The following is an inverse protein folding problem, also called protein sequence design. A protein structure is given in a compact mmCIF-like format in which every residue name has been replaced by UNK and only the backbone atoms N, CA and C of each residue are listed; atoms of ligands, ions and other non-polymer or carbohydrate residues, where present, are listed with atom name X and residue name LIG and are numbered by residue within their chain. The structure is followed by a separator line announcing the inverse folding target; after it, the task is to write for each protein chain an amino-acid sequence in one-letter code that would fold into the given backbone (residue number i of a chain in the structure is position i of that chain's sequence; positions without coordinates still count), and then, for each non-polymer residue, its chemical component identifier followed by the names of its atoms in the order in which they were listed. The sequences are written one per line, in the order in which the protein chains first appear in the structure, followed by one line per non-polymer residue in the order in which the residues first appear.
data_IF_936521562191
#
_entry.id   IF_936521562191
#
_cell.length_a   1.000
_cell.length_b   1.000
_cell.length_c   1.000
_cell.angle_alpha   90.00
_cell.angle_beta   90.00
_cell.angle_gamma   90.00
#
_symmetry.space_group_name_H-M   'P 1'
#
loop_
_entity.id
_entity.type
_entity.pdbx_description
1 polymer ?
#
# COMPACT_ATOMS: atom_id res chain seq x y z
N UNK A 1 5.92 -29.84 14.27
CA UNK A 1 7.28 -29.21 14.88
C UNK A 1 8.86 -29.54 14.11
N UNK A 2 8.55 -28.44 13.10
CA UNK A 2 9.84 -28.48 12.42
C UNK A 2 10.56 -27.21 12.91
N UNK A 3 11.70 -27.45 13.44
CA UNK A 3 12.60 -26.38 14.23
C UNK A 3 13.34 -25.82 13.11
N UNK A 4 12.79 -24.86 12.90
CA UNK A 4 14.11 -23.99 12.26
C UNK A 4 15.12 -23.58 12.65
N UNK A 5 16.45 -23.64 12.57
CA UNK A 5 17.38 -23.46 12.86
C UNK A 5 17.61 -21.63 13.47
N UNK A 6 17.61 -21.51 14.76
CA UNK A 6 18.08 -20.40 14.91
C UNK A 6 20.16 -20.07 14.54
N UNK A 7 19.89 -19.61 13.20
CA UNK A 7 21.48 -18.50 12.88
C UNK A 7 21.12 -18.77 11.35
N UNK A 8 20.68 -17.70 10.60
CA UNK A 8 20.35 -16.90 9.71
C UNK A 8 20.72 -15.59 10.10
N UNK A 9 21.97 -15.22 10.67
CA UNK A 9 22.97 -13.71 10.75
C UNK A 9 22.72 -13.57 9.24
N UNK A 10 21.44 -12.94 8.77
CA UNK A 10 21.56 -12.54 6.80
C UNK A 10 22.42 -11.26 7.42
N UNK A 11 23.96 -11.14 7.37
CA UNK A 11 24.86 -10.05 7.29
C UNK A 11 24.11 -9.32 5.96
N UNK A 12 23.44 -8.18 6.39
CA UNK A 12 22.70 -6.80 5.36
C UNK A 12 24.67 -6.52 4.40
N UNK A 13 24.98 -7.16 3.45
CA UNK A 13 25.97 -6.82 2.63
C UNK A 13 25.39 -5.82 2.10
N UNK A 14 26.21 -4.70 2.68
CA UNK A 14 26.39 -3.28 1.77
C UNK A 14 27.00 -3.62 0.65
N UNK A 15 26.49 -2.94 -0.84
CA UNK A 15 26.94 -3.19 -2.12
C UNK A 15 28.63 -2.42 -1.16
N UNK A 16 29.19 -2.63 -2.66
CA UNK A 16 30.71 -1.79 -2.66
C UNK A 16 30.57 -0.19 -2.03
N UNK A 17 29.48 0.30 -2.92
CA UNK A 17 28.99 1.48 -2.89
C UNK A 17 28.38 2.28 -1.35
N UNK A 18 28.02 1.30 -0.32
CA UNK A 18 27.07 1.50 0.79
C UNK A 18 25.78 1.82 0.93
N UNK A 19 24.93 1.06 -0.16
CA UNK A 19 23.38 1.34 -0.64
C UNK A 19 23.03 -0.33 0.34
N UNK A 20 21.74 0.17 0.74
CA UNK A 20 20.77 -0.91 1.76
C UNK A 20 20.12 -1.45 0.51
N UNK A 21 19.92 -2.39 -0.33
CA UNK A 21 19.45 -3.18 -0.93
C UNK A 21 19.00 -4.24 -0.67
N UNK A 22 17.84 -5.22 -1.11
CA UNK A 22 17.82 -6.24 -1.03
C UNK A 22 18.52 -7.10 -1.81
N UNK A 23 19.06 -8.30 -1.57
CA UNK A 23 19.74 -9.39 -2.17
C UNK A 23 18.27 -10.04 -3.04
N UNK A 24 19.14 -11.00 -4.23
CA UNK A 24 18.29 -11.61 -4.64
C UNK A 24 17.38 -12.83 -3.84
N UNK A 25 17.81 -13.53 -3.19
CA UNK A 25 17.56 -14.18 -2.51
C UNK A 25 16.06 -13.80 -1.72
N UNK A 26 16.23 -11.92 -0.84
CA UNK A 26 15.10 -11.45 -0.17
C UNK A 26 14.76 -10.82 -0.99
N UNK A 27 14.73 -10.30 -1.53
CA UNK A 27 13.85 -10.28 -2.89
C UNK A 27 12.39 -11.17 -3.55
N UNK A 28 13.39 -12.62 -4.09
CA UNK A 28 12.35 -13.22 -4.16
C UNK A 28 11.46 -13.93 -2.71
N UNK A 29 12.05 -14.05 -1.21
CA UNK A 29 11.30 -14.35 0.02
C UNK A 29 10.04 -13.37 0.12
N UNK A 30 10.49 -11.73 -0.29
CA UNK A 30 9.72 -10.83 0.21
C UNK A 30 8.35 -11.19 -1.07
N UNK A 31 8.63 -11.29 -2.05
CA UNK A 31 8.06 -11.74 -3.22
C UNK A 31 6.87 -12.80 -3.22
N UNK A 32 7.34 -13.66 -2.41
CA UNK A 32 6.82 -14.68 -1.88
C UNK A 32 5.96 -14.65 -0.90
N UNK A 33 6.51 -14.39 0.02
CA UNK A 33 5.85 -14.16 1.51
C UNK A 33 4.32 -12.50 1.55
N UNK A 34 4.79 -11.99 0.44
CA UNK A 34 3.81 -10.48 0.49
C UNK A 34 2.29 -10.89 1.46
N UNK A 35 1.60 -10.13 1.75
CA UNK A 35 0.62 -10.29 2.06
C UNK A 35 -0.09 -8.92 2.68
N UNK A 36 0.58 -7.79 2.87
CA UNK A 36 -0.05 -6.60 2.62
C UNK A 36 0.36 -5.70 1.45
N UNK A 37 0.07 -4.50 0.78
CA UNK A 37 0.24 -3.30 0.12
C UNK A 37 2.17 -3.50 0.11
N UNK A 38 2.28 -3.03 1.58
CA UNK A 38 3.69 -2.52 1.26
C UNK A 38 4.27 -3.44 1.35
N UNK A 39 4.48 -4.53 1.73
CA UNK A 39 5.25 -5.54 1.04
C UNK A 39 5.61 -5.89 -0.22
N UNK A 40 4.71 -5.23 -1.43
CA UNK A 40 4.69 -4.99 -2.43
C UNK A 40 6.40 -3.83 -2.72
N UNK A 41 7.60 -4.72 -3.07
CA UNK A 41 8.60 -3.54 -3.25
C UNK A 41 8.77 -2.98 -3.95
N UNK A 42 8.38 -3.30 -5.68
CA UNK A 42 8.08 -2.55 -7.07
C UNK A 42 7.30 -1.77 -6.81
N UNK A 43 6.06 -2.02 -5.96
CA UNK A 43 4.85 -0.58 -5.92
C UNK A 43 5.44 0.36 -4.83
N UNK A 44 6.53 0.33 -3.43
CA UNK A 44 6.48 0.70 -2.61
C UNK A 44 7.76 1.75 -3.06
N UNK A 45 8.62 1.13 -3.96
CA UNK A 45 9.66 1.68 -4.87
C UNK A 45 9.63 2.53 -5.96
N UNK A 46 8.22 2.44 -6.62
CA UNK A 46 7.65 3.19 -7.97
C UNK A 46 6.70 4.05 -7.11
N UNK A 47 5.96 4.38 -5.49
CA UNK A 47 5.04 5.65 -5.47
C UNK A 47 6.66 6.64 -4.28
N UNK A 48 7.27 5.49 -3.69
CA UNK A 48 8.14 6.52 -2.79
C UNK A 48 9.65 7.01 -3.03
N UNK A 49 9.78 6.00 -3.93
CA UNK A 49 11.63 6.63 -4.60
C UNK A 49 12.88 5.97 -3.60
N UNK A 50 11.90 5.13 -2.25
CA UNK A 50 13.09 4.94 -1.52
C UNK A 50 13.34 3.32 -1.52
N UNK A 51 14.91 3.14 -0.98
CA UNK A 51 15.30 1.88 -1.30
C UNK A 51 15.24 1.22 -0.40
N UNK A 52 14.89 -0.54 -0.33
CA UNK A 52 14.33 -1.57 0.48
C UNK A 52 15.34 -1.86 1.09
N UNK A 53 15.03 -2.50 2.27
CA UNK A 53 16.07 -3.51 3.19
C UNK A 53 15.05 -4.34 3.99
N UNK A 54 15.93 -5.43 4.19
CA UNK A 54 15.05 -6.51 5.16
C UNK A 54 15.51 -6.96 6.48
N UNK A 55 15.74 -6.22 7.68
CA UNK A 55 16.35 -6.41 8.84
C UNK A 55 15.37 -7.58 9.61
N UNK A 56 15.59 -8.71 9.93
CA UNK A 56 15.48 -9.87 10.52
C UNK A 56 13.90 -10.18 9.62
N UNK A 57 12.56 -10.30 9.64
CA UNK A 57 11.47 -10.23 8.74
C UNK A 57 10.78 -9.15 8.69
N UNK A 58 11.30 -7.89 8.73
CA UNK A 58 10.41 -6.93 8.44
C UNK A 58 11.42 -6.50 7.78
N UNK A 59 10.07 -5.27 6.40
CA UNK A 59 10.76 -5.05 5.35
C UNK A 59 11.10 -3.20 5.88
N UNK A 60 12.08 -2.56 5.39
CA UNK A 60 11.93 -0.94 5.96
C UNK A 60 12.58 -0.85 4.50
N UNK A 61 12.43 0.44 4.27
CA UNK A 61 12.69 1.52 2.93
C UNK A 61 13.22 3.35 3.48
N UNK A 62 14.36 3.26 3.01
CA UNK A 62 15.08 4.46 3.48
C UNK A 62 15.08 5.53 2.24
N UNK A 63 14.85 7.06 2.34
CA UNK A 63 15.28 8.17 0.90
C UNK A 63 16.09 8.81 2.10
N UNK A 64 17.19 9.00 1.60
CA UNK A 64 17.87 9.81 2.63
C UNK A 64 18.19 9.04 4.37
N UNK A 65 17.33 10.47 4.74
CA UNK A 65 17.34 10.45 5.99
C UNK A 65 15.99 9.93 6.49
N UNK A 66 14.70 9.89 5.54
CA UNK A 66 13.30 9.62 5.69
C UNK A 66 13.02 7.83 5.93
N UNK A 67 13.02 7.49 7.06
CA UNK A 67 13.18 5.88 6.90
C UNK A 67 11.50 5.20 7.38
N UNK A 68 10.92 4.48 6.42
CA UNK A 68 9.70 3.73 6.81
C UNK A 68 9.87 2.51 6.76
N UNK A 69 8.98 1.71 7.91
CA UNK A 69 9.28 0.82 8.86
C UNK A 69 7.66 -0.05 8.42
N UNK A 70 7.77 -1.01 7.99
CA UNK A 70 6.68 -1.97 7.20
C UNK A 70 7.13 -3.53 9.03
N UNK A 71 6.51 -2.78 9.79
CA UNK A 71 5.74 -3.72 10.82
C UNK A 71 5.16 -4.64 10.81
N UNK A 72 5.15 -5.17 9.66
CA UNK A 72 3.84 -6.93 9.68
C UNK A 72 5.18 -7.32 9.09
N UNK A 73 5.23 -8.72 9.89
CA UNK A 73 6.73 -9.68 9.71
C UNK A 73 5.84 -10.47 8.41
N UNK A 74 6.89 -10.95 7.75
CA UNK A 74 6.77 -11.79 6.38
C UNK A 74 5.79 -13.20 6.49
N UNK A 75 6.84 -13.61 7.48
CA UNK A 75 6.01 -15.41 7.75
C UNK A 75 6.30 -15.63 9.53
N UNK A 76 6.63 -14.97 9.78
CA UNK A 76 7.13 -15.08 11.62
C UNK A 76 5.97 -14.03 12.41
N UNK A 77 5.64 -14.87 13.23
CA UNK A 77 4.51 -14.22 14.16
C UNK A 77 5.26 -12.80 14.71
N UNK A 78 3.80 -11.91 14.76
CA UNK A 78 4.55 -10.44 14.99
C UNK A 78 4.99 -10.55 16.56
N UNK A 79 6.35 -10.39 16.96
CA UNK A 79 6.68 -9.95 18.23
C UNK A 79 7.14 -8.20 17.92
N UNK A 80 6.77 -7.25 18.94
CA UNK A 80 7.12 -6.12 19.40
C UNK A 80 8.22 -5.99 19.65
N UNK A 81 8.98 -6.73 20.22
CA UNK A 81 10.31 -6.45 20.85
C UNK A 81 10.98 -6.92 20.04
N UNK A 82 10.91 -7.77 18.40
CA UNK A 82 11.76 -7.88 17.51
C UNK A 82 11.91 -6.40 16.46
N UNK A 83 10.81 -6.36 16.59
CA UNK A 83 10.44 -5.25 15.46
C UNK A 83 11.34 -3.37 16.31
N UNK A 84 11.12 -3.44 17.76
CA UNK A 84 11.76 -2.31 18.72
C UNK A 84 13.12 -2.61 18.08
N UNK A 85 13.74 -4.10 18.31
CA UNK A 85 15.20 -4.29 18.28
C UNK A 85 15.68 -3.79 16.90
N UNK A 86 14.74 -4.35 15.60
CA UNK A 86 15.41 -3.84 14.46
C UNK A 86 15.54 -2.74 14.58
N UNK A 87 14.18 -1.66 14.85
CA UNK A 87 14.07 -0.12 14.55
C UNK A 87 15.44 0.46 15.17
N UNK A 88 15.50 0.04 16.76
CA UNK A 88 16.72 1.04 17.10
C UNK A 88 18.36 0.63 16.13
N UNK A 89 18.19 -0.35 16.06
CA UNK A 89 19.35 -1.01 14.82
C UNK A 89 19.58 -0.11 13.56
N UNK A 90 18.16 0.31 13.22
CA UNK A 90 18.30 0.96 11.87
C UNK A 90 18.55 2.72 12.41
N UNK A 91 17.98 2.81 13.17
CA UNK A 91 18.36 4.03 13.64
C UNK A 91 19.35 4.51 14.29
N UNK A 92 20.34 3.46 14.60
CA UNK A 92 21.77 3.71 15.26
C UNK A 92 22.93 3.60 13.83
N UNK A 93 22.47 3.02 12.39
CA UNK A 93 22.93 2.68 11.60
C UNK A 93 22.45 4.13 10.90
N UNK A 94 21.82 4.00 10.73
CA UNK A 94 21.20 5.66 9.59
C UNK A 94 20.85 6.86 9.73
N UNK A 95 20.47 6.82 11.24
CA UNK A 95 20.41 8.18 11.87
C UNK A 95 19.28 9.31 11.06
N UNK A 96 18.17 8.54 11.02
CA UNK A 96 17.14 8.98 10.71
C UNK A 96 16.32 10.22 11.01
N UNK A 97 16.30 11.43 10.24
CA UNK A 97 15.45 12.71 10.91
C UNK A 97 14.22 12.39 11.16
N UNK A 98 13.64 11.39 9.93
CA UNK A 98 12.08 11.13 10.00
C UNK A 98 11.95 9.74 10.05
N UNK A 99 11.04 9.06 10.77
CA UNK A 99 10.55 7.74 10.69
C UNK A 99 9.17 7.51 10.85
N UNK A 100 8.54 7.05 10.19
CA UNK A 100 7.30 6.18 10.07
C UNK A 100 7.35 4.72 10.42
N UNK A 101 6.30 4.33 10.96
CA UNK A 101 6.44 3.10 11.21
C UNK A 101 4.99 2.56 11.33
N UNK A 102 4.49 1.50 10.32
CA UNK A 102 3.29 0.93 9.70
C UNK A 102 3.27 -0.34 10.69
N UNK A 103 2.25 -1.01 11.51
CA UNK A 103 1.97 -1.95 11.95
C UNK A 103 1.09 -2.41 12.55
N UNK A 104 0.83 -4.13 12.29
CA UNK A 104 -0.09 -4.25 13.48
C UNK A 104 -0.51 -3.81 15.16
N UNK A 105 0.47 -3.47 15.78
CA UNK A 105 0.88 -2.86 16.89
C UNK A 105 1.77 -1.91 17.30
N UNK A 106 1.96 -0.49 17.44
CA UNK A 106 3.19 0.19 17.41
C UNK A 106 3.97 -0.33 18.38
N UNK A 107 5.46 -0.49 18.98
CA UNK A 107 6.01 -0.88 19.68
C UNK A 107 6.39 0.13 20.55
N UNK A 108 6.14 -0.30 21.61
CA UNK A 108 7.05 0.99 22.74
C UNK A 108 8.05 1.60 22.57
N UNK A 109 8.18 2.38 21.99
CA UNK A 109 9.46 3.28 21.23
C UNK A 109 9.34 4.52 22.05
N UNK A 110 10.28 5.26 22.38
CA UNK A 110 9.83 6.41 23.67
C UNK A 110 9.50 7.60 22.62
N UNK A 111 9.82 7.88 21.32
CA UNK A 111 10.06 8.79 20.80
C UNK A 111 8.90 8.72 19.49
N UNK A 112 8.15 7.56 19.20
CA UNK A 112 7.21 7.56 18.45
C UNK A 112 6.02 8.14 19.14
N UNK A 113 5.34 8.57 18.18
CA UNK A 113 3.91 9.33 18.46
C UNK A 113 2.84 8.45 17.39
N UNK A 114 1.89 7.71 17.88
CA UNK A 114 0.57 7.12 17.44
C UNK A 114 0.20 8.61 16.82
N UNK A 115 -0.11 8.11 15.82
CA UNK A 115 -1.61 8.40 14.85
C UNK A 115 -2.88 8.22 15.76
N UNK A 116 -3.64 9.09 15.36
CA UNK A 116 -5.01 8.79 16.23
C UNK A 116 -6.09 7.57 15.41
N UNK A 117 -5.86 8.22 13.92
CA UNK A 117 -6.66 7.05 13.13
C UNK A 117 -6.08 5.73 13.05
N UNK A 118 -7.00 4.84 13.34
CA UNK A 118 -6.93 3.15 13.27
C UNK A 118 -7.45 2.88 12.07
N UNK A 119 -6.76 1.77 11.05
CA UNK A 119 -8.13 0.88 10.62
C UNK A 119 -7.50 -0.25 10.77
N UNK A 120 -7.86 -1.22 9.79
CA UNK A 120 -8.05 -2.90 8.97
C UNK A 120 -7.55 -2.76 7.75
N UNK A 121 -6.47 -3.44 7.43
CA UNK A 121 -6.50 -4.10 5.99
C UNK A 121 -7.60 -5.14 5.70
N UNK A 122 -8.37 -5.27 4.90
CA UNK A 122 -9.61 -6.26 4.39
C UNK A 122 -8.90 -7.42 3.80
N UNK A 123 -9.04 -8.33 3.42
CA UNK A 123 -9.41 -9.94 2.84
C UNK A 123 -10.50 -10.33 2.73
N UNK A 124 -9.99 -11.18 1.13
CA UNK A 124 -11.29 -11.83 0.56
C UNK A 124 -10.71 -12.83 0.07
N UNK A 125 -11.50 -14.28 0.92
CA UNK A 125 -11.50 -15.32 0.71
C UNK A 125 -11.60 -16.04 -0.74
N UNK A 126 -10.89 -15.80 -1.96
CA UNK A 126 -11.28 -16.77 -3.02
C UNK A 126 -11.70 -17.92 -3.21
N UNK A 127 -11.37 -18.71 -2.07
CA UNK A 127 -11.67 -19.95 -2.06
C UNK A 127 -13.34 -19.70 -1.53
N UNK A 128 -14.35 -20.32 -2.05
CA UNK A 128 -15.48 -20.25 -1.51
C UNK A 128 -16.49 -18.91 -1.53
N UNK A 129 -15.63 -17.10 -1.78
CA UNK A 129 -16.75 -16.20 -2.51
C UNK A 129 -17.32 -16.67 -3.60
N UNK A 130 -18.90 -16.78 -3.70
CA UNK A 130 -19.11 -16.58 -4.26
C UNK A 130 -20.23 -15.44 -4.60
N UNK A 131 -20.24 -13.92 -5.10
CA UNK A 131 -20.67 -12.81 -4.99
C UNK A 131 -22.38 -13.19 -4.28
N UNK A 132 -22.58 -12.38 -3.48
CA UNK A 132 -23.81 -12.53 -2.75
C UNK A 132 -24.82 -11.94 -3.99
N UNK A 133 -26.45 -12.00 -3.81
CA UNK A 133 -27.16 -11.88 -4.44
C UNK A 133 -27.37 -10.21 -5.35
N UNK A 134 -26.96 -9.35 -4.40
CA UNK A 134 -27.26 -8.21 -4.30
C UNK A 134 -26.10 -7.51 -5.43
N UNK A 135 -24.87 -8.66 -4.73
CA UNK A 135 -23.15 -8.19 -6.03
C UNK A 135 -23.86 -8.52 -7.43
N UNK A 136 -23.90 -9.84 -7.68
CA UNK A 136 -24.79 -10.41 -8.88
C UNK A 136 -25.46 -9.75 -9.68
N UNK A 137 -26.59 -8.67 -9.26
CA UNK A 137 -27.14 -7.47 -9.44
C UNK A 137 -26.95 -6.48 -9.81
N UNK A 138 -25.63 -6.53 -9.00
CA UNK A 138 -24.93 -5.13 -10.03
C UNK A 138 -24.00 -5.61 -10.90
N UNK A 139 -23.33 -6.42 -11.15
CA UNK A 139 -22.48 -7.24 -12.64
C UNK A 139 -23.00 -7.42 -13.66
N UNK A 140 -24.60 -8.07 -13.29
CA UNK A 140 -25.32 -7.99 -13.99
C UNK A 140 -26.12 -6.56 -14.81
N UNK A 141 -25.96 -5.68 -14.19
CA UNK A 141 -26.47 -4.46 -14.29
C UNK A 141 -25.57 -3.61 -15.15
N UNK A 142 -24.44 -4.01 -14.62
CA UNK A 142 -23.23 -3.11 -15.22
C UNK A 142 -22.80 -3.75 -16.58
N UNK A 143 -22.44 -4.70 -16.54
CA UNK A 143 -22.22 -5.64 -18.00
C UNK A 143 -22.95 -5.23 -19.05
N UNK A 144 -24.12 -4.68 -18.71
CA UNK A 144 -25.29 -4.36 -19.92
C UNK A 144 -24.71 -2.58 -20.10
N UNK A 145 -23.99 -1.95 -19.18
CA UNK A 145 -23.75 -0.64 -19.60
C UNK A 145 -21.77 -0.02 -19.96
N UNK A 146 -21.27 -1.52 -19.50
CA UNK A 146 -20.17 -1.37 -19.45
C UNK A 146 -19.12 -2.18 -20.31
N UNK A 147 -18.03 -2.46 -21.16
CA UNK A 147 -17.28 -3.09 -21.60
C UNK A 147 -15.80 -2.99 -20.35
N UNK A 148 -15.37 -4.32 -20.13
CA UNK A 148 -14.05 -4.20 -19.37
C UNK A 148 -12.92 -4.38 -20.33
N UNK A 149 -11.98 -3.54 -20.06
CA UNK A 149 -10.77 -3.48 -20.81
C UNK A 149 -9.47 -3.94 -20.20
N UNK A 150 -8.53 -4.38 -20.36
CA UNK A 150 -7.36 -5.25 -19.29
C UNK A 150 -6.10 -4.28 -20.60
N UNK A 151 -5.33 -3.42 -19.54
CA UNK A 151 -4.26 -2.91 -20.42
C UNK A 151 -3.01 -2.95 -19.26
N UNK A 152 -2.09 -2.16 -19.95
CA UNK A 152 -0.73 -2.26 -18.38
C UNK A 152 -0.20 -0.74 -18.88
N UNK A 153 -1.05 0.13 -19.69
CA UNK A 153 -0.50 1.96 -19.38
C UNK A 153 -1.96 2.47 -19.30
N UNK A 154 -1.69 3.78 -18.79
CA UNK A 154 -2.50 4.50 -18.49
C UNK A 154 -2.65 5.57 -19.68
N UNK A 155 -3.68 5.69 -20.45
CA UNK A 155 -3.84 6.22 -21.69
C UNK A 155 -4.46 7.92 -20.49
N UNK A 156 -4.20 8.90 -21.85
CA UNK A 156 -4.61 10.20 -21.54
C UNK A 156 -6.48 10.66 -20.66
N UNK A 157 -7.15 9.75 -20.97
CA UNK A 157 -8.57 9.57 -20.51
C UNK A 157 -8.16 9.01 -18.88
N UNK A 158 -7.36 8.56 -18.44
CA UNK A 158 -7.24 7.51 -17.50
C UNK A 158 -6.35 9.06 -16.13
N UNK A 159 -5.63 9.30 -17.09
CA UNK A 159 -4.81 10.99 -16.44
C UNK A 159 -5.66 11.44 -15.98
N UNK A 160 -6.96 11.97 -16.74
CA UNK A 160 -7.52 12.73 -16.74
C UNK A 160 -8.63 13.21 -15.33
N UNK A 161 -9.14 11.19 -15.58
CA UNK A 161 -9.75 10.85 -14.23
C UNK A 161 -9.42 11.23 -12.89
N UNK A 162 -7.75 10.66 -13.19
CA UNK A 162 -6.80 11.57 -11.88
C UNK A 162 -6.66 12.18 -11.03
N UNK A 163 -6.70 12.79 -12.48
CA UNK A 163 -6.89 14.79 -12.08
C UNK A 163 -7.90 15.17 -11.61
N UNK A 164 -9.33 14.81 -12.24
CA UNK A 164 -10.55 15.29 -11.19
C UNK A 164 -10.88 14.84 -10.15
N UNK A 165 -10.19 13.45 -9.78
CA UNK A 165 -9.90 12.57 -8.24
C UNK A 165 -9.16 13.46 -7.36
N UNK A 166 -8.23 14.01 -8.28
CA UNK A 166 -7.08 14.94 -6.92
C UNK A 166 -7.15 16.27 -6.55
N UNK A 167 -8.73 17.11 -7.66
CA UNK A 167 -9.06 18.14 -7.54
C UNK A 167 -10.43 18.34 -6.93
N UNK A 168 -10.78 16.95 -6.72
CA UNK A 168 -12.48 16.87 -6.09
C UNK A 168 -12.74 16.03 -4.91
N UNK A 169 -11.14 15.90 -3.89
CA UNK A 169 -11.50 15.06 -2.90
C UNK A 169 -9.75 16.18 -2.04
N UNK A 170 -10.24 15.71 -0.65
CA UNK A 170 -9.06 16.12 0.13
C UNK A 170 -8.95 15.09 0.68
N UNK A 171 -7.48 15.34 0.26
CA UNK A 171 -6.28 14.13 0.16
C UNK A 171 -5.43 14.79 1.59
N UNK A 172 -5.01 13.51 2.43
CA UNK A 172 -3.68 14.04 2.98
C UNK A 172 -2.72 14.28 2.13
N UNK A 173 -1.14 15.00 2.70
CA UNK A 173 -0.23 15.17 1.48
C UNK A 173 0.48 13.83 1.07
N UNK A 174 0.04 12.45 2.20
CA UNK A 174 1.09 11.32 2.06
C UNK A 174 0.13 10.92 0.73
N UNK A 175 -1.38 10.82 1.14
CA UNK A 175 -2.33 9.91 -0.14
C UNK A 175 -1.97 10.91 -0.96
N UNK A 176 -1.95 11.74 -1.07
CA UNK A 176 -2.19 12.62 -2.57
C UNK A 176 -0.52 12.57 -3.63
N UNK A 177 0.40 12.07 -2.50
CA UNK A 177 1.44 11.84 -3.21
C UNK A 177 1.66 10.12 -4.08
N UNK A 178 1.03 9.54 -3.03
CA UNK A 178 0.68 8.27 -3.39
C UNK A 178 0.07 7.94 -4.94
N UNK A 179 -1.26 9.00 -4.75
CA UNK A 179 -2.26 8.82 -6.35
C UNK A 179 -1.30 9.68 -7.30
N UNK A 180 -0.24 10.55 -7.29
CA UNK A 180 0.07 11.17 -8.14
C UNK A 180 1.18 10.24 -8.57
N UNK A 181 2.12 9.72 -7.68
CA UNK A 181 3.09 8.21 -8.34
C UNK A 181 2.24 6.95 -9.00
N UNK A 182 1.39 6.90 -9.34
CA UNK A 182 -0.07 6.02 -10.32
C UNK A 182 0.24 5.98 -11.17
N UNK A 183 0.48 6.61 -11.79
CA UNK A 183 1.16 6.64 -13.75
C UNK A 183 2.82 6.15 -13.47
N UNK A 184 3.54 6.30 -12.96
CA UNK A 184 4.96 5.70 -12.61
C UNK A 184 4.77 4.22 -12.33
N UNK A 185 4.07 3.96 -11.51
CA UNK A 185 4.02 2.43 -10.51
C UNK A 185 3.08 1.23 -12.20
N UNK A 186 2.06 1.96 -12.25
CA UNK A 186 1.47 1.25 -13.79
C UNK A 186 2.32 0.90 -14.68
N UNK A 187 2.94 1.98 -15.20
CA UNK A 187 4.17 1.85 -16.37
C UNK A 187 5.31 1.14 -15.78
N UNK A 188 5.62 1.56 -14.72
CA UNK A 188 7.15 0.74 -14.34
C UNK A 188 6.95 -0.87 -13.77
N UNK A 189 5.70 -1.17 -13.16
CA UNK A 189 5.76 -2.69 -12.51
C UNK A 189 4.96 -3.38 -13.23
N UNK A 190 5.87 -4.19 -13.96
CA UNK A 190 5.25 -5.54 -14.93
C UNK A 190 4.33 -6.21 -14.33
N UNK A 191 3.92 -6.65 -12.73
CA UNK A 191 3.19 -7.63 -12.67
C UNK A 191 1.66 -6.61 -12.04
N UNK A 192 1.38 -5.10 -12.20
CA UNK A 192 -0.01 -4.93 -12.47
C UNK A 192 -0.57 -5.01 -13.09
N UNK A 193 -1.82 -5.27 -13.09
CA UNK A 193 -3.27 -5.69 -13.60
C UNK A 193 -4.33 -4.61 -13.47
N UNK A 194 -4.47 -3.77 -14.59
CA UNK A 194 -4.92 -2.50 -15.18
C UNK A 194 -5.93 -2.73 -15.73
N UNK A 195 -7.81 -2.80 -15.57
CA UNK A 195 -8.56 -2.81 -15.77
C UNK A 195 -9.69 -1.40 -16.19
N UNK A 196 -9.95 -1.35 -17.27
CA UNK A 196 -10.87 -0.06 -17.58
C UNK A 196 -12.04 -0.29 -17.56
N UNK A 197 -13.19 -0.06 -17.07
CA UNK A 197 -14.63 -0.07 -17.65
C UNK A 197 -14.98 1.42 -18.69
N UNK A 198 -15.12 0.98 -19.58
CA UNK A 198 -15.87 1.95 -20.71
C UNK A 198 -17.37 1.71 -21.13
N UNK A 199 -17.90 3.06 -21.38
CA UNK A 199 -19.55 2.55 -21.20
C UNK A 199 -19.49 2.85 -23.34
N UNK A 200 -20.89 2.59 -23.42
CA UNK A 200 -21.31 2.15 -24.57
C UNK A 200 -20.78 3.49 -25.77
N UNK A 201 -20.57 4.60 -25.36
CA UNK A 201 -19.89 5.95 -25.97
C UNK A 201 -18.50 6.31 -26.00
N UNK A 202 -17.62 5.20 -25.38
CA UNK A 202 -16.14 5.32 -25.38
C UNK A 202 -15.80 6.23 -23.96
N UNK A 203 -16.73 6.61 -22.89
CA UNK A 203 -15.98 7.21 -21.73
C UNK A 203 -15.77 6.01 -20.61
N UNK A 204 -14.96 6.59 -20.62
CA UNK A 204 -14.36 5.97 -19.05
C UNK A 204 -15.14 6.05 -18.12
N UNK A 205 -15.69 5.28 -17.44
CA UNK A 205 -16.55 5.27 -16.28
C UNK A 205 -15.36 5.02 -15.12
N UNK A 206 -14.74 4.32 -14.78
CA UNK A 206 -13.41 3.94 -14.30
C UNK A 206 -12.74 3.28 -14.23
N UNK A 207 -11.64 2.98 -13.70
CA UNK A 207 -10.26 1.97 -13.44
C UNK A 207 -10.14 1.60 -12.19
N UNK A 208 -9.48 0.20 -12.66
CA UNK A 208 -8.72 -0.81 -10.80
C UNK A 208 -7.08 -1.15 -11.30
N UNK A 209 -6.37 -1.07 -10.46
CA UNK A 209 -5.11 -1.39 -10.63
C UNK A 209 -4.81 -2.37 -9.38
N UNK A 210 -4.74 -3.50 -9.74
CA UNK A 210 -4.77 -4.47 -9.20
C UNK A 210 -2.84 -5.26 -9.24
N UNK A 211 -1.89 -5.71 -8.28
CA UNK A 211 -0.75 -6.66 -8.51
C UNK A 211 -1.10 -7.82 -8.11
N UNK A 212 -0.68 -8.84 -8.31
CA UNK A 212 -0.57 -10.41 -7.55
C UNK A 212 0.88 -10.47 -6.92
N UNK A 213 0.92 -10.98 -5.60
CA UNK A 213 2.13 -11.33 -5.52
C UNK A 213 2.64 -13.15 -5.72
N UNK A 214 4.07 -13.30 -5.41
CA UNK A 214 4.69 -14.68 -5.75
C UNK A 214 3.62 -15.45 -5.08
N UNK A 215 2.98 -15.38 -3.56
CA UNK A 215 2.32 -16.25 -2.75
C UNK A 215 0.47 -16.44 -3.05
N UNK A 216 0.42 -15.89 -1.89
CA UNK A 216 -1.25 -16.66 -1.70
C UNK A 216 -2.15 -15.32 -1.91
N UNK A 217 -1.40 -14.22 -1.91
CA UNK A 217 -2.40 -12.97 -1.98
C UNK A 217 -2.10 -12.04 -3.15
N UNK A 218 -2.96 -11.86 -3.76
CA UNK A 218 -3.18 -10.48 -4.74
C UNK A 218 -3.37 -9.55 -3.90
N UNK A 219 -3.41 -8.20 -4.75
CA UNK A 219 -3.86 -7.09 -3.89
C UNK A 219 -4.63 -6.02 -5.07
N UNK A 220 -5.90 -5.39 -4.77
CA UNK A 220 -6.17 -4.14 -5.22
C UNK A 220 -5.62 -2.97 -4.23
N UNK A 221 -5.19 -2.27 -5.37
CA UNK A 221 -4.43 -1.26 -5.11
C UNK A 221 -4.88 -0.26 -5.02
N UNK A 222 -5.68 0.40 -6.47
CA UNK A 222 -6.03 1.99 -6.70
C UNK A 222 -7.35 1.46 -7.48
N UNK A 223 -8.02 2.24 -7.17
CA UNK A 223 -9.51 2.44 -8.13
C UNK A 223 -9.98 3.80 -7.82
N UNK A 224 -10.31 4.35 -9.14
CA UNK A 224 -10.97 5.78 -9.59
C UNK A 224 -12.09 5.34 -10.26
N UNK A 225 -13.36 6.65 -10.28
CA UNK A 225 -14.45 5.97 -11.11
C UNK A 225 -14.20 8.11 -11.36
N UNK A 226 -15.29 8.02 -12.66
CA UNK A 226 -15.53 9.48 -13.13
C UNK A 226 -16.95 9.36 -12.43
N UNK A 227 -16.80 10.77 -11.69
CA UNK A 227 -17.99 11.75 -11.19
C UNK A 227 -19.05 11.60 -12.25
N UNK A 228 -18.84 11.85 -13.80
CA UNK A 228 -20.11 12.19 -14.65
C UNK A 228 -20.10 11.20 -15.27
N UNK A 229 -19.76 9.96 -15.85
CA UNK A 229 -19.60 8.78 -16.19
C UNK A 229 -20.15 7.67 -15.27
N UNK A 230 -21.06 7.83 -14.31
CA UNK A 230 -21.49 7.42 -13.22
C UNK A 230 -22.36 5.74 -14.05
N UNK A 231 -21.95 4.76 -13.87
CA UNK A 231 -22.64 3.58 -13.86
C UNK A 231 -22.98 2.72 -12.51
N UNK A 232 -23.69 2.64 -12.13
CA UNK A 232 -24.40 1.79 -11.00
C UNK A 232 -23.35 -0.03 -10.94
N UNK A 233 -22.91 -0.31 -10.26
CA UNK A 233 -22.29 -1.91 -10.42
C UNK A 233 -20.75 -1.27 -10.82
N UNK A 234 -20.41 0.07 -11.56
CA UNK A 234 -19.30 -0.08 -12.15
C UNK A 234 -17.81 -0.62 -11.11
N UNK A 235 -17.74 -0.01 -10.02
CA UNK A 235 -16.91 -0.39 -9.21
C UNK A 235 -16.72 -2.31 -8.89
N UNK A 236 -17.93 -2.85 -8.72
CA UNK A 236 -18.17 -4.13 -8.21
C UNK A 236 -17.48 -5.04 -9.28
N UNK A 237 -18.21 -4.91 -10.94
CA UNK A 237 -17.31 -5.10 -11.98
C UNK A 237 -15.96 -5.07 -12.57
N UNK A 238 -15.31 -3.84 -11.89
CA UNK A 238 -13.91 -3.87 -11.65
C UNK A 238 -13.28 -4.81 -10.99
N UNK A 239 -13.75 -5.01 -10.22
CA UNK A 239 -13.28 -5.66 -8.54
C UNK A 239 -13.55 -7.01 -8.97
N UNK A 240 -14.56 -7.47 -9.82
CA UNK A 240 -14.98 -8.67 -9.88
C UNK A 240 -13.32 -9.18 -11.10
N UNK A 241 -13.48 -8.62 -11.58
CA UNK A 241 -12.06 -8.65 -13.20
C UNK A 241 -10.88 -8.85 -12.20
N UNK A 242 -10.47 -8.29 -11.30
CA UNK A 242 -8.98 -8.53 -10.21
C UNK A 242 -9.42 -10.03 -9.50
N UNK A 243 -10.53 -10.03 -9.11
CA UNK A 243 -10.88 -11.44 -8.57
C UNK A 243 -10.82 -12.59 -9.20
N UNK A 244 -11.15 -12.38 -10.73
CA UNK A 244 -10.72 -13.60 -11.62
C UNK A 244 -9.55 -13.73 -12.00
N UNK A 245 -8.75 -12.55 -12.66
CA UNK A 245 -7.43 -12.38 -12.11
C UNK A 245 -6.82 -12.95 -11.27
N UNK A 246 -7.39 -12.62 -9.84
CA UNK A 246 -6.44 -13.57 -8.85
C UNK A 246 -6.83 -15.02 -8.90
N UNK A 247 -7.43 -15.18 -9.43
CA UNK A 247 -8.46 -17.09 -8.99
C UNK A 247 -7.27 -17.32 -10.36
N UNK A 248 -7.42 -17.24 -12.01
CA UNK A 248 -6.21 -17.59 -12.73
C UNK A 248 -4.90 -17.54 -12.04
N UNK A 249 -4.63 -17.13 -11.42
CA UNK A 249 -3.17 -17.10 -10.98
C UNK A 249 -3.07 -17.91 -9.56
N UNK A 250 -4.25 -18.59 -9.20
CA UNK A 250 -4.19 -19.67 -8.44
C UNK A 250 -4.09 -18.95 -6.64
N UNK A 251 -4.13 -17.47 -6.94
CA UNK A 251 -4.47 -16.69 -5.52
C UNK A 251 -5.71 -17.56 -4.93
N UNK A 252 -4.98 -17.25 -3.13
CA UNK A 252 -6.32 -17.90 -1.95
C UNK A 252 -6.86 -16.67 -1.50
N UNK A 253 -6.07 -15.35 -1.41
CA UNK A 253 -6.89 -13.94 -0.59
C UNK A 253 -6.42 -12.83 -1.88
N UNK A 254 -7.62 -12.06 -1.52
CA UNK A 254 -7.42 -10.89 -2.58
C UNK A 254 -7.37 -9.57 -1.20
N UNK A 255 -5.86 -9.25 -1.28
CA UNK A 255 -6.42 -8.30 -0.19
C UNK A 255 -7.25 -6.69 -0.88
N UNK A 256 -7.71 -6.09 -0.08
CA UNK A 256 -9.08 -5.36 -0.52
C UNK A 256 -8.46 -3.63 -0.03
N UNK A 257 -7.36 -3.52 0.51
CA UNK A 257 -6.45 -2.65 1.29
C UNK A 257 -7.01 -2.03 2.59
N UNK A 258 -6.88 -0.83 2.84
CA UNK A 258 -7.55 -0.09 4.30
C UNK A 258 -8.96 -0.07 4.37
N UNK A 259 -9.73 0.07 5.34
CA UNK A 259 -11.45 0.34 5.72
C UNK A 259 -11.18 2.25 5.19
N UNK A 260 -10.26 2.83 5.14
CA UNK A 260 -10.00 4.13 4.99
C UNK A 260 -11.52 5.05 5.42
N UNK A 261 -12.90 4.95 5.17
CA UNK A 261 -13.90 5.16 5.28
C UNK A 261 -15.06 4.61 5.65
N UNK A 262 -16.38 4.73 6.05
CA UNK A 262 -17.24 3.75 6.21
C UNK A 262 -17.59 3.23 5.38
N UNK A 263 -18.14 4.15 3.85
CA UNK A 263 -18.43 3.42 2.76
C UNK A 263 -17.52 2.72 2.01
N UNK A 264 -15.92 2.87 1.80
CA UNK A 264 -15.15 1.86 1.57
C UNK A 264 -15.49 0.50 2.32
N UNK A 265 -14.92 0.59 3.27
CA UNK A 265 -15.55 -0.57 4.46
C UNK A 265 -16.53 -1.15 3.99
N UNK A 266 -17.78 -0.90 3.52
CA UNK A 266 -19.22 -1.37 3.46
C UNK A 266 -18.82 -2.01 1.90
N UNK A 267 -18.34 -1.32 0.92
CA UNK A 267 -17.91 -1.70 -0.33
C UNK A 267 -17.24 -3.38 -0.02
N UNK A 268 -16.24 -3.29 0.67
CA UNK A 268 -15.55 -4.67 0.67
C UNK A 268 -16.04 -5.68 1.67
N UNK A 269 -16.84 -5.19 3.35
CA UNK A 269 -18.12 -6.17 3.65
C UNK A 269 -18.86 -7.17 2.84
N UNK A 270 -19.47 -6.26 1.57
CA UNK A 270 -20.55 -6.49 1.08
C UNK A 270 -20.05 -7.44 0.10
N UNK A 271 -18.67 -7.57 -0.64
CA UNK A 271 -17.93 -8.73 -0.96
C UNK A 271 -17.84 -9.83 -0.12
N UNK A 272 -17.88 -9.99 0.93
CA UNK A 272 -17.48 -10.98 1.70
C UNK A 272 -16.72 -10.59 2.79
N UNK A 273 -15.26 -9.63 2.17
CA UNK A 273 -14.50 -9.46 2.52
C UNK A 273 -14.25 -9.36 4.05
N UNK A 274 -13.22 -9.51 4.83
CA UNK A 274 -13.20 -9.04 6.40
C UNK A 274 -12.11 -8.09 6.77
N UNK A 275 -11.68 -7.34 8.11
CA UNK A 275 -11.10 -7.29 8.37
C UNK A 275 -10.04 -8.41 9.27
N UNK A 276 -8.64 -7.99 8.70
CA UNK A 276 -7.77 -9.42 9.08
C UNK A 276 -6.70 -8.81 9.90
N UNK A 277 -6.05 -8.07 9.90
CA UNK A 277 -4.98 -7.19 10.65
C UNK A 277 -5.08 -6.25 10.92
N UNK A 278 -4.97 -5.25 12.13
CA UNK A 278 -4.75 -3.82 12.46
C UNK A 278 -3.50 -3.20 11.88
N UNK A 279 -4.21 -1.77 11.25
CA UNK A 279 -3.32 -1.05 10.70
C UNK A 279 -2.98 0.15 11.54
N UNK A 280 -1.68 0.01 12.70
CA UNK A 280 -1.03 1.59 12.97
C UNK A 280 -0.11 2.49 12.74
N UNK A 281 -0.52 3.57 12.78
CA UNK A 281 0.55 4.48 12.16
C UNK A 281 1.28 5.30 13.38
N UNK A 282 2.97 5.37 13.20
CA UNK A 282 3.72 6.43 14.42
C UNK A 282 4.72 6.91 13.60
N UNK A 283 4.61 8.09 13.94
CA UNK A 283 5.93 8.84 13.51
C UNK A 283 6.72 9.73 14.37
N UNK A 284 8.06 9.81 13.80
CA UNK A 284 8.88 10.06 15.05
C UNK A 284 9.80 11.13 14.11
N UNK A 285 10.02 12.51 14.48
CA UNK A 285 11.04 13.29 13.97
C UNK A 285 11.92 14.14 15.57
N UNK A 286 13.10 13.93 15.00
CA UNK A 286 13.55 14.55 16.06
C UNK A 286 13.46 15.92 16.43
N UNK A 287 13.60 16.71 17.89
CA UNK A 287 13.09 17.99 17.95
C UNK A 287 13.85 18.93 17.69
N UNK A 288 13.78 19.53 16.84
CA UNK A 288 14.44 21.12 16.22
C UNK A 288 14.54 22.27 16.89
N UNK A 289 15.34 22.58 17.90
CA UNK A 289 15.58 23.52 18.60
C UNK A 289 15.70 25.12 17.45
N UNK A 290 16.40 25.04 16.46
CA UNK A 290 16.34 26.12 15.84
C UNK A 290 15.19 26.58 15.28
N UNK A 291 13.84 25.65 15.11
CA UNK A 291 12.47 26.15 14.78
C UNK A 291 11.85 27.11 15.75
N UNK A 292 12.45 27.16 17.16
CA UNK A 292 12.40 28.05 17.71
C UNK A 292 12.79 29.25 17.84
N UNK A 293 14.21 29.11 17.90
CA UNK A 293 15.16 30.46 17.46
C UNK A 293 14.70 30.98 15.93
N UNK A 294 14.33 30.62 15.03
CA UNK A 294 13.64 31.14 13.73
C UNK A 294 12.56 32.28 14.42
N UNK A 295 11.32 31.45 15.35
CA UNK A 295 10.39 32.42 15.98
C UNK A 295 10.92 33.71 16.90
N UNK A 296 12.17 33.34 17.72
CA UNK A 296 12.50 34.46 18.60
C UNK A 296 13.21 35.70 17.49
N UNK A 297 13.78 35.09 16.75
CA UNK A 297 14.61 36.53 16.07
C UNK A 297 13.69 36.91 15.14
N UNK A 298 12.62 36.47 14.42
CA UNK A 298 11.62 37.32 13.55
C UNK A 298 10.81 37.98 15.16
N UNK A 299 10.58 37.93 15.87
CA UNK A 299 9.80 38.68 16.52
C UNK A 299 11.31 39.72 16.86
N UNK A 300 11.93 40.23 17.30
CA UNK A 300 13.22 41.11 17.37
C UNK A 300 13.18 41.94 16.10
N UNK A 301 12.56 41.52 15.21
CA UNK A 301 13.03 42.46 13.71
C UNK A 301 11.74 43.18 13.70
N UNK A 302 10.49 43.09 14.86
CA UNK A 302 9.11 44.00 14.45
C UNK A 302 9.67 45.11 15.69
N UNK A 303 10.34 45.30 16.36
CA UNK A 303 10.45 46.06 16.98
C UNK A 303 11.91 47.26 17.18
N UNK A 304 12.22 47.51 15.98
CA UNK A 304 13.24 48.43 15.64
C UNK A 304 13.18 49.36 14.32
#
# INVERSE_FOLDING_TARGET
MGIYPRAVMLSNSLDGSGRAMLSEAESEYVFTHAWVPEHLVDYVVAVSGKEPFLPEDFLFYLAGRDLTVVGYPLARPFLEQELREALEEAKGRFRPSHVSVLAARLPAWRSLRPHPVQDHYFRLDLEGTTPGPNVRNMLRRASREIHLQEGRELSQTHLNLLAEFLATRELSVPTRGIMMALPRYVERVAGCSLWSAWDSRGNLAGFTVGQMGGGEYGFHMFQLRSCSCRVPGCSDLLLWALVQRAREQGKRYLNLGLGINPGVAFFKEKWGAVPFVPHHEGSYSPWDWRSLLGGILLWSRREA
#
